data_IF_878365570616
#
_entry.id   IF_878365570616
#
_cell.length_a   1.000
_cell.length_b   1.000
_cell.length_c   1.000
_cell.angle_alpha   90.00
_cell.angle_beta   90.00
_cell.angle_gamma   90.00
#
_symmetry.space_group_name_H-M   'P 1'
#
loop_
_entity.id
_entity.type
_entity.pdbx_description
1 polymer ?
#
# COMPACT_ATOMS: atom_id res chain seq x y z
N UNK A 1 18.10 -1.86 2.92
CA UNK A 1 16.81 -1.14 3.39
C UNK A 1 15.48 -1.66 3.35
N UNK A 2 15.13 -1.81 4.68
CA UNK A 2 13.61 -3.03 4.43
C UNK A 2 12.57 -1.75 4.81
N UNK A 3 11.70 -2.43 3.73
CA UNK A 3 10.39 -1.52 3.83
C UNK A 3 9.21 -1.90 4.51
N UNK A 4 8.28 -1.40 5.06
CA UNK A 4 7.30 -2.06 5.62
C UNK A 4 5.86 -1.13 4.74
N UNK A 5 4.86 -1.94 5.12
CA UNK A 5 3.81 -1.90 4.32
C UNK A 5 2.87 -0.96 5.85
N UNK A 6 2.65 0.29 5.44
CA UNK A 6 2.15 1.16 6.33
C UNK A 6 -0.05 1.43 5.74
N UNK A 7 -0.56 0.77 6.52
CA UNK A 7 -2.01 0.85 6.10
C UNK A 7 -3.17 1.16 7.07
N UNK A 8 -4.77 1.71 7.14
CA UNK A 8 -5.37 1.74 8.28
C UNK A 8 -5.57 0.83 8.93
N UNK A 9 -5.55 1.32 10.26
CA UNK A 9 -5.82 0.52 11.66
C UNK A 9 -6.93 -0.80 11.13
N UNK A 10 -7.93 -0.07 10.78
CA UNK A 10 -9.29 -0.99 10.45
C UNK A 10 -9.20 -2.16 9.35
N UNK A 11 -8.20 -1.89 8.12
CA UNK A 11 -7.72 -3.16 6.85
C UNK A 11 -6.41 -3.75 7.31
N UNK A 12 -5.31 -3.53 8.77
CA UNK A 12 -4.59 -3.65 9.09
C UNK A 12 -4.25 -5.54 9.13
N UNK A 13 -5.15 -6.34 9.64
CA UNK A 13 -5.28 -7.52 9.71
C UNK A 13 -5.57 -8.36 8.29
N UNK A 14 -6.65 -7.32 7.71
CA UNK A 14 -7.36 -8.01 6.52
C UNK A 14 -6.18 -8.60 5.28
N UNK A 15 -5.03 -6.94 5.49
CA UNK A 15 -4.19 -7.03 4.62
C UNK A 15 -3.20 -7.91 4.74
N UNK A 16 -2.92 -8.14 6.26
CA UNK A 16 -1.94 -9.43 6.80
C UNK A 16 -2.52 -10.62 6.30
N UNK A 17 -3.61 -11.28 6.21
CA UNK A 17 -4.32 -12.17 5.64
C UNK A 17 -4.51 -12.41 4.27
N UNK A 18 -4.30 -11.19 3.56
CA UNK A 18 -3.85 -11.49 2.08
C UNK A 18 -2.42 -11.84 1.62
N UNK A 19 -1.45 -11.06 2.17
CA UNK A 19 -0.18 -10.74 1.61
C UNK A 19 0.56 -12.43 2.45
N UNK A 20 -0.58 -13.00 3.43
CA UNK A 20 0.27 -14.58 3.91
C UNK A 20 0.72 -15.26 3.15
N UNK A 21 0.08 -15.58 2.21
CA UNK A 21 0.55 -16.78 1.35
C UNK A 21 1.72 -16.65 0.73
N UNK A 22 1.47 -15.25 0.01
CA UNK A 22 2.02 -14.97 -1.60
C UNK A 22 3.57 -13.91 -1.11
N UNK A 23 3.36 -13.07 0.22
CA UNK A 23 4.43 -11.95 0.88
C UNK A 23 4.80 -12.51 2.08
N UNK A 24 4.87 -13.63 2.42
CA UNK A 24 4.43 -13.23 4.00
C UNK A 24 5.48 -12.75 4.32
N UNK A 25 6.64 -12.25 4.45
CA UNK A 25 7.73 -11.70 5.06
C UNK A 25 7.82 -9.83 4.91
N UNK A 26 6.83 -9.88 4.19
CA UNK A 26 6.06 -8.15 4.30
C UNK A 26 5.83 -7.69 5.51
N UNK A 27 6.14 -6.93 6.05
CA UNK A 27 5.60 -6.43 7.81
C UNK A 27 4.41 -5.59 7.32
N UNK A 28 3.20 -5.81 7.65
CA UNK A 28 2.19 -4.82 7.66
C UNK A 28 1.94 -4.10 9.01
N UNK A 29 1.73 -3.25 9.10
CA UNK A 29 1.72 -1.72 10.30
C UNK A 29 0.74 -0.61 9.83
N UNK A 30 0.02 -0.57 10.90
CA UNK A 30 -1.02 0.40 10.86
C UNK A 30 -0.65 1.65 11.54
N UNK A 31 -1.13 2.36 10.72
CA UNK A 31 -1.32 4.32 10.93
C UNK A 31 -0.93 4.72 12.72
N UNK A 32 -1.74 3.98 13.35
CA UNK A 32 -1.66 3.68 15.17
C UNK A 32 -0.77 3.07 15.67
N UNK A 33 -0.12 2.10 15.20
CA UNK A 33 1.29 1.58 15.68
C UNK A 33 2.31 2.66 15.88
N UNK A 34 2.47 3.79 15.30
CA UNK A 34 3.74 4.21 14.85
C UNK A 34 3.16 5.39 15.99
N UNK A 35 4.00 5.71 16.77
CA UNK A 35 4.18 7.07 18.13
C UNK A 35 4.76 8.68 17.18
N UNK A 36 3.79 9.19 17.64
CA UNK A 36 3.45 10.42 16.93
C UNK A 36 4.59 11.15 16.66
N UNK A 37 5.80 10.67 17.48
CA UNK A 37 6.79 11.75 16.87
C UNK A 37 7.69 11.03 15.87
N UNK A 38 7.10 10.09 15.20
CA UNK A 38 8.31 9.34 14.48
C UNK A 38 7.67 9.96 12.50
N UNK A 39 8.55 10.40 12.09
CA UNK A 39 8.64 10.74 10.62
C UNK A 39 8.70 9.57 9.80
N UNK A 40 7.71 9.90 9.07
CA UNK A 40 7.18 8.52 8.02
C UNK A 40 7.90 9.12 6.57
N UNK A 41 8.93 7.99 6.22
CA UNK A 41 9.38 8.23 4.34
C UNK A 41 8.92 7.58 4.01
N UNK A 42 7.61 7.91 3.27
CA UNK A 42 6.69 7.40 2.54
C UNK A 42 7.70 7.21 0.48
N UNK A 43 7.88 5.76 0.38
CA UNK A 43 8.58 5.44 -1.10
C UNK A 43 7.41 5.58 -2.09
N UNK A 44 6.35 4.65 -1.84
CA UNK A 44 5.40 4.63 -2.66
C UNK A 44 3.54 4.17 -2.22
N UNK A 45 2.58 5.06 -3.25
CA UNK A 45 1.06 4.26 -2.50
C UNK A 45 0.82 3.99 -3.64
N UNK A 46 -0.01 2.51 -2.95
CA UNK A 46 -0.39 1.92 -4.10
C UNK A 46 -1.37 2.23 -4.60
N UNK A 47 -1.87 1.91 -5.75
CA UNK A 47 -3.23 2.25 -6.16
C UNK A 47 -3.71 1.24 -7.37
N UNK A 48 -4.99 0.62 -7.03
CA UNK A 48 -5.51 -0.06 -7.91
C UNK A 48 -5.99 0.62 -9.27
N UNK A 49 -4.96 0.20 -10.33
CA UNK A 49 -4.88 0.83 -11.70
C UNK A 49 -5.92 -0.55 -12.08
N UNK A 50 -6.70 -0.42 -13.34
CA UNK A 50 -7.43 -1.08 -14.08
C UNK A 50 -6.48 -1.29 -15.54
N UNK A 51 -5.79 -2.78 -15.08
CA UNK A 51 -4.68 -3.00 -16.24
C UNK A 51 -5.84 -3.14 -17.39
N UNK A 52 -6.42 -2.51 -18.32
CA UNK A 52 -7.46 -2.54 -18.97
C UNK A 52 -8.32 -1.19 -19.89
N UNK A 53 -7.37 -0.32 -19.69
CA UNK A 53 -7.64 1.28 -20.22
C UNK A 53 -6.26 1.51 -20.66
N UNK A 54 -5.90 1.17 -21.99
CA UNK A 54 -5.03 1.23 -23.49
C UNK A 54 -6.44 1.87 -24.10
N UNK A 55 -7.31 2.82 -23.65
CA UNK A 55 -8.45 3.59 -24.97
C UNK A 55 -9.09 3.90 -23.37
N UNK A 56 -9.38 5.61 -23.29
CA UNK A 56 -8.97 6.50 -24.31
C UNK A 56 -8.71 7.59 -23.49
N UNK A 57 -7.39 8.44 -23.98
CA UNK A 57 -7.80 9.88 -23.58
C UNK A 57 -6.74 10.47 -24.58
N UNK A 58 -6.66 10.96 -25.85
CA UNK A 58 -6.36 12.31 -26.61
C UNK A 58 -5.85 11.68 -27.93
N UNK A 59 -6.44 11.81 -29.06
CA UNK A 59 -6.38 12.50 -30.38
C UNK A 59 -6.47 13.88 -29.50
N UNK A 60 -5.59 14.78 -29.78
CA UNK A 60 -5.72 16.51 -29.81
C UNK A 60 -6.60 17.00 -30.49
N UNK A 61 -7.28 17.83 -30.06
CA UNK A 61 -7.43 19.34 -30.48
C UNK A 61 -7.45 20.28 -29.09
#
# INVERSE_FOLDING_TARGET
ISAVLLVSPTIRLYFRKLLEKDLPSVPVLSYSEIAENVKINSLEMIKLTKTGSLAESGIKE
#
